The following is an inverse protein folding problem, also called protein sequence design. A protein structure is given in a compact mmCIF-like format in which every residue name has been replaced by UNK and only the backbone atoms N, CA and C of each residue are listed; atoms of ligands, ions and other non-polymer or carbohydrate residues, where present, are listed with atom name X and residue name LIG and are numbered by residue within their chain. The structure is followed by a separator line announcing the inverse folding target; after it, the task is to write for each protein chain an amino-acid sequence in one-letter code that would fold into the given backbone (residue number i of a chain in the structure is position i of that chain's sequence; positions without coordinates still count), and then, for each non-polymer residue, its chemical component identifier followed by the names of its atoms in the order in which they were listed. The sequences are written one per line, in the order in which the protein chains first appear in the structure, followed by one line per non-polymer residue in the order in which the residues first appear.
data_IF_485425471139
#
_entry.id   IF_485425471139
#
_cell.length_a   1.000
_cell.length_b   1.000
_cell.length_c   1.000
_cell.angle_alpha   90.00
_cell.angle_beta   90.00
_cell.angle_gamma   90.00
#
_symmetry.space_group_name_H-M   'P 1'
#
loop_
_entity.id
_entity.type
_entity.pdbx_description
1 polymer ?
#
# COMPACT_ATOMS: atom_id res chain seq x y z
N UNK A 1 7.64 21.15 12.94
CA UNK A 1 6.69 20.48 12.08
C UNK A 1 6.25 19.27 13.19
N UNK A 2 5.11 19.18 13.51
CA UNK A 2 5.05 18.03 14.14
C UNK A 2 5.15 16.59 12.73
N UNK A 3 5.79 15.96 13.35
CA UNK A 3 5.97 14.89 12.32
C UNK A 3 4.71 13.81 12.24
N UNK A 4 4.02 12.98 11.57
CA UNK A 4 3.18 12.69 10.76
C UNK A 4 2.98 11.27 12.34
N UNK A 5 1.94 11.35 12.82
CA UNK A 5 1.12 10.01 13.96
C UNK A 5 1.89 9.10 13.38
N UNK A 6 1.92 7.93 14.06
CA UNK A 6 1.40 6.52 13.44
C UNK A 6 0.29 6.14 12.97
N UNK A 7 -1.18 6.40 13.14
CA UNK A 7 -2.03 6.28 12.19
C UNK A 7 -1.77 6.88 10.59
N UNK A 8 -1.40 8.06 11.02
CA UNK A 8 -1.46 9.07 9.63
C UNK A 8 -0.22 8.23 8.82
N UNK A 9 1.08 7.71 8.94
CA UNK A 9 1.48 6.75 8.50
C UNK A 9 0.95 5.49 7.66
N UNK A 10 0.67 4.81 8.78
CA UNK A 10 -0.07 3.63 8.07
C UNK A 10 -1.26 4.13 7.09
N UNK A 11 -2.28 5.25 7.62
CA UNK A 11 -2.92 5.72 6.35
C UNK A 11 -2.28 5.69 4.71
N UNK A 12 -1.12 6.86 5.18
CA UNK A 12 -0.25 7.40 4.06
C UNK A 12 0.07 6.36 3.45
N UNK A 13 0.45 4.99 3.82
CA UNK A 13 1.38 3.77 3.34
C UNK A 13 0.11 2.99 2.98
N UNK A 14 -1.29 3.26 3.13
CA UNK A 14 -2.06 2.18 2.67
C UNK A 14 -2.79 2.90 1.66
N UNK A 15 -2.85 4.23 1.18
CA UNK A 15 -3.26 5.00 0.25
C UNK A 15 -2.38 4.84 -0.65
N UNK A 16 -1.10 4.70 -0.57
CA UNK A 16 0.11 5.19 -1.47
C UNK A 16 0.21 3.96 -2.78
N UNK A 17 -0.02 2.65 -1.67
CA UNK A 17 0.08 1.20 -2.21
C UNK A 17 -1.02 1.31 -3.35
N UNK A 18 -2.58 1.50 -2.54
CA UNK A 18 -3.62 1.49 -3.11
C UNK A 18 -3.63 2.24 -5.06
N UNK A 19 -3.31 3.44 -4.73
CA UNK A 19 -2.77 4.53 -5.93
C UNK A 19 -1.66 4.12 -6.59
N UNK A 20 -1.02 3.59 -6.10
CA UNK A 20 0.31 2.99 -7.19
C UNK A 20 -0.34 1.86 -7.88
N UNK A 21 -1.37 0.87 -7.18
CA UNK A 21 -1.53 -0.07 -7.59
C UNK A 21 -2.86 0.28 -8.67
N UNK A 22 -3.80 0.77 -8.55
CA UNK A 22 -4.44 1.40 -9.62
C UNK A 22 -3.62 2.34 -10.50
N UNK A 23 -2.62 3.02 -10.29
CA UNK A 23 -1.69 3.67 -11.52
C UNK A 23 -0.89 2.19 -12.46
N UNK A 24 -0.91 1.20 -12.36
CA UNK A 24 -0.59 0.32 -12.55
C UNK A 24 -1.76 -0.63 -13.08
N UNK A 25 -2.92 -0.47 -13.34
CA UNK A 25 -3.83 -0.71 -13.96
C UNK A 25 -4.81 -2.22 -13.08
N UNK A 26 -4.38 -1.95 -12.17
CA UNK A 26 -4.91 -2.98 -10.89
C UNK A 26 -6.09 -2.84 -10.71
N UNK A 27 -7.16 -3.87 -10.88
CA UNK A 27 -8.82 -3.53 -10.18
C UNK A 27 -9.72 -4.48 -9.29
N UNK A 28 -8.49 -5.44 -9.27
CA UNK A 28 -8.80 -6.28 -8.08
C UNK A 28 -7.99 -6.88 -7.32
N UNK A 29 -7.83 -6.60 -6.06
CA UNK A 29 -6.48 -7.29 -5.33
C UNK A 29 -7.31 -8.69 -4.36
N UNK A 30 -6.77 -9.65 -4.54
CA UNK A 30 -6.82 -10.68 -3.22
C UNK A 30 -5.80 -10.01 -2.07
N UNK A 31 -7.09 -9.63 -1.33
CA UNK A 31 -6.40 -9.51 0.54
C UNK A 31 -6.36 -10.03 1.62
N UNK A 32 -6.82 -11.30 0.73
CA UNK A 32 -6.58 -12.44 1.84
C UNK A 32 -4.91 -12.94 2.51
N UNK A 33 -4.95 -12.68 3.77
CA UNK A 33 -3.77 -12.86 4.27
C UNK A 33 -2.52 -13.55 3.83
N UNK A 34 -2.54 -14.85 3.31
CA UNK A 34 -1.70 -15.30 2.46
C UNK A 34 -1.11 -14.94 1.49
N UNK A 35 -2.22 -14.12 0.20
CA UNK A 35 -2.08 -13.38 -1.09
C UNK A 35 -1.63 -12.03 -0.44
N UNK A 36 -1.50 -11.31 0.70
CA UNK A 36 -0.85 -10.20 0.72
C UNK A 36 -0.02 -10.26 1.78
N UNK A 37 0.04 -10.79 2.98
CA UNK A 37 1.47 -10.73 4.16
C UNK A 37 2.82 -10.56 3.48
N UNK A 38 2.68 -12.17 2.89
CA UNK A 38 3.97 -12.60 2.45
C UNK A 38 4.69 -11.83 1.23
N UNK A 39 3.82 -11.26 0.33
CA UNK A 39 3.85 -10.45 -0.78
C UNK A 39 4.41 -9.03 -1.13
N UNK A 40 3.88 -8.39 0.59
CA UNK A 40 3.69 -7.21 1.05
C UNK A 40 5.42 -6.90 1.60
N UNK A 41 5.44 -8.29 2.54
CA UNK A 41 6.70 -8.22 3.49
C UNK A 41 8.29 -8.31 2.62
N UNK A 42 7.83 -9.03 1.31
CA UNK A 42 8.84 -9.54 0.25
C UNK A 42 9.39 -7.51 -0.25
N UNK A 43 7.83 -7.07 -1.01
CA UNK A 43 8.02 -5.84 -1.51
C UNK A 43 8.75 -4.64 -0.76
N UNK A 44 7.91 -4.56 1.04
CA UNK A 44 8.89 -4.07 1.66
C UNK A 44 10.01 -3.78 2.30
N UNK A 45 10.88 -4.95 2.39
CA UNK A 45 12.17 -5.19 2.22
C UNK A 45 13.15 -4.96 1.13
N UNK A 46 12.55 -4.67 0.03
CA UNK A 46 13.39 -4.20 -1.24
C UNK A 46 13.20 -3.07 -1.73
N UNK A 47 12.13 -2.35 -0.98
CA UNK A 47 11.52 -0.96 -1.14
C UNK A 47 12.47 0.22 -0.61
N UNK A 48 13.04 0.97 -1.23
CA UNK A 48 14.25 1.91 -0.54
C UNK A 48 13.81 3.29 -0.08
N UNK A 49 12.38 3.20 0.34
CA UNK A 49 11.86 4.07 1.25
C UNK A 49 11.48 3.33 2.37
N UNK A 50 11.65 2.14 3.00
CA UNK A 50 10.99 1.67 4.06
C UNK A 50 11.98 1.60 5.34
N UNK A 51 12.75 2.60 5.14
CA UNK A 51 13.70 2.81 5.99
C UNK A 51 13.57 4.08 6.83
N UNK A 52 12.54 4.79 5.63
CA UNK A 52 12.43 6.34 5.87
C UNK A 52 11.03 6.35 7.44
N UNK A 53 11.63 6.18 8.27
CA UNK A 53 10.85 5.76 9.72
C UNK A 53 9.79 7.75 9.93
N UNK A 54 10.64 8.88 9.17
CA UNK A 54 9.36 10.10 9.20
C UNK A 54 8.28 9.93 8.31
N UNK A 55 8.56 9.14 7.43
CA UNK A 55 7.29 9.31 6.91
C UNK A 55 6.50 8.10 6.94
N UNK A 56 7.22 6.87 6.83
CA UNK A 56 6.04 5.69 6.29
C UNK A 56 6.51 4.76 7.88
N UNK A 57 5.31 3.75 8.56
CA UNK A 57 5.73 3.56 9.96
C UNK A 57 6.85 2.16 9.39
N UNK A 58 7.39 1.34 10.81
CA UNK A 58 8.28 0.93 11.15
C UNK A 58 7.24 -0.58 10.57
N UNK A 59 7.32 -1.23 9.92
CA UNK A 59 6.72 -2.54 9.98
C UNK A 59 7.35 -4.26 9.98
N UNK A 60 7.29 -4.63 10.52
CA UNK A 60 8.30 -5.89 11.22
C UNK A 60 7.01 -7.18 11.16
N UNK A 61 7.50 -8.61 11.03
CA UNK A 61 6.91 -9.67 10.87
C UNK A 61 6.57 -10.03 12.65
N UNK A 62 5.56 -10.42 13.16
CA UNK A 62 5.19 -10.57 14.57
C UNK A 62 5.17 -9.56 15.34
N UNK A 63 4.99 -7.96 15.32
CA UNK A 63 5.32 -6.73 15.87
C UNK A 63 3.79 -6.65 16.22
N UNK A 64 3.56 -5.65 16.54
CA UNK A 64 2.41 -4.77 17.19
C UNK A 64 2.00 -4.12 15.81
N UNK A 65 2.57 -4.34 14.47
CA UNK A 65 1.99 -3.18 13.39
C UNK A 65 2.20 -4.29 11.99
N UNK A 66 1.18 -4.67 11.76
CA UNK A 66 1.20 -6.35 11.21
C UNK A 66 1.05 -6.03 9.64
N UNK A 67 1.46 -6.62 8.54
CA UNK A 67 1.63 -6.02 7.03
C UNK A 67 0.05 -5.70 7.24
N UNK A 68 -1.21 -6.40 7.09
CA UNK A 68 -2.21 -6.44 7.11
C UNK A 68 -3.10 -5.22 7.69
N UNK A 69 -2.73 -4.91 9.00
CA UNK A 69 -3.04 -3.53 9.57
C UNK A 69 -3.13 -2.51 8.85
N UNK A 70 -2.21 -2.12 7.65
CA UNK A 70 -2.08 -1.30 6.75
C UNK A 70 -3.38 -0.80 6.05
N UNK A 71 -4.34 -2.24 5.09
CA UNK A 71 -5.56 -2.23 5.08
C UNK A 71 -6.65 -2.30 5.42
N UNK A 72 -6.44 -2.13 6.61
CA UNK A 72 -7.37 -1.87 7.59
C UNK A 72 -7.46 -0.69 7.97
N UNK A 73 -6.28 -0.02 8.15
CA UNK A 73 -6.37 2.02 7.72
C UNK A 73 -7.31 2.09 6.79
N UNK A 74 -7.41 2.26 5.30
CA UNK A 74 -8.09 2.91 4.85
C UNK A 74 -9.75 2.47 4.90
N UNK A 75 -10.02 1.91 5.68
CA UNK A 75 -11.56 2.21 6.58
C UNK A 75 -11.67 3.70 6.92
N UNK A 76 -10.67 4.51 7.39
CA UNK A 76 -11.22 5.97 7.93
C UNK A 76 -12.05 6.71 6.45
N UNK A 77 -13.24 7.32 6.69
CA UNK A 77 -14.15 7.62 5.76
C UNK A 77 -12.87 9.09 4.69
N UNK A 78 -11.93 9.19 5.05
CA UNK A 78 -11.10 10.33 4.25
C UNK A 78 -10.18 9.36 3.50
N UNK A 79 -10.18 7.81 3.35
CA UNK A 79 -9.86 7.40 2.01
C UNK A 79 -11.04 7.33 1.14
N UNK A 80 -10.35 7.13 0.10
CA UNK A 80 -11.15 6.35 -1.34
C UNK A 80 -11.03 5.35 -1.41
N UNK A 81 -10.19 4.38 -0.93
CA UNK A 81 -10.15 3.49 -1.05
C UNK A 81 -10.74 2.46 0.29
N UNK A 82 -11.58 3.15 0.70
CA UNK A 82 -12.27 2.32 2.32
C UNK A 82 -13.00 1.33 1.99
N UNK A 83 -13.51 1.31 0.63
CA UNK A 83 -14.65 -0.15 0.04
C UNK A 83 -13.88 -0.82 -0.97
N UNK A 84 -12.53 -1.26 -1.24
CA UNK A 84 -11.53 -1.62 -1.94
C UNK A 84 -11.78 -3.02 -2.06
N UNK A 85 -12.05 -3.70 -0.90
CA UNK A 85 -12.39 -5.27 -0.96
C UNK A 85 -13.75 -5.48 -1.32
N UNK A 86 -14.57 -5.15 -1.24
CA UNK A 86 -15.96 -5.02 -1.96
C UNK A 86 -15.98 -4.36 -3.26
N UNK A 87 -15.45 -3.48 -3.94
CA UNK A 87 -15.30 -3.01 -5.53
C UNK A 87 -14.63 -2.41 -5.92
N UNK A 88 -13.07 -3.15 -5.80
CA UNK A 88 -12.37 -3.47 -6.14
C UNK A 88 -11.09 -1.91 -5.64
N UNK A 89 -9.95 -1.68 -6.12
CA UNK A 89 -9.27 -1.09 -6.08
C UNK A 89 -9.91 0.17 -7.53
N UNK A 90 -10.13 1.50 -6.88
CA UNK A 90 -10.55 3.13 -7.32
C UNK A 90 -9.46 3.23 -8.58
N UNK A 91 -10.18 3.03 -9.67
CA UNK A 91 -8.62 4.29 -10.90
C UNK A 91 -8.99 5.32 -10.94
N UNK A 92 -9.98 6.29 -9.85
CA UNK A 92 -10.54 7.38 -9.58
C UNK A 92 -10.40 8.11 -8.61
N UNK A 93 -9.63 7.75 -7.77
CA UNK A 93 -9.76 8.59 -5.95
C UNK A 93 -10.23 10.02 -5.62
N UNK A 94 -10.50 10.04 -5.50
CA UNK A 94 -11.04 11.71 -4.98
C UNK A 94 -11.38 12.09 -6.69
N UNK A 95 -11.56 11.67 -8.07
CA UNK A 95 -11.94 12.12 -8.64
C UNK A 95 -11.01 12.33 -9.69
N UNK A 96 -9.27 11.75 -9.31
CA UNK A 96 -8.36 12.27 -9.94
C UNK A 96 -8.04 10.97 -10.49
N UNK A 97 -6.87 10.87 -11.32
CA UNK A 97 -5.70 10.23 -11.59
C UNK A 97 -5.23 9.50 -10.35
N UNK A 98 -4.85 8.84 -10.70
CA UNK A 98 -4.05 7.61 -9.54
C UNK A 98 -2.82 8.42 -8.97
N UNK A 99 -2.00 8.61 -10.49
CA UNK A 99 -1.07 9.31 -10.16
C UNK A 99 -1.28 11.24 -9.57
N UNK A 100 -2.05 11.99 -10.44
CA UNK A 100 -2.66 13.03 -9.44
C UNK A 100 -3.00 13.18 -7.64
N UNK A 101 -3.61 11.85 -7.54
CA UNK A 101 -3.93 11.49 -6.40
C UNK A 101 -2.52 11.38 -5.40
N UNK A 102 -1.81 10.84 -5.92
CA UNK A 102 -0.12 10.21 -5.19
C UNK A 102 0.63 11.62 -5.03
N UNK A 103 0.28 12.51 -6.25
CA UNK A 103 1.29 13.75 -6.16
C UNK A 103 0.75 14.95 -5.09
N UNK A 104 -0.92 15.00 -4.42
CA UNK A 104 -1.45 15.38 -3.84
C UNK A 104 -1.36 14.94 -2.63
N UNK A 105 -1.86 14.08 -2.12
CA UNK A 105 -2.37 13.51 -1.38
C UNK A 105 -1.63 12.41 -0.65
N UNK A 106 -0.32 11.83 -1.08
CA UNK A 106 0.53 11.09 -0.48
C UNK A 106 2.37 11.65 -1.06
N UNK A 107 2.24 13.10 -0.95
CA UNK A 107 3.34 13.99 -1.10
C UNK A 107 4.72 13.75 -0.87
N UNK A 108 4.45 13.18 0.70
CA UNK A 108 5.50 13.11 1.54
C UNK A 108 6.60 12.16 0.63
N UNK A 109 6.38 11.46 -0.48
CA UNK A 109 7.52 11.05 -1.36
C UNK A 109 6.86 11.14 -2.67
N UNK A 110 7.91 10.97 -3.75
CA UNK A 110 7.39 10.91 -5.17
C UNK A 110 6.60 9.76 -5.28
N UNK A 111 5.60 10.22 -6.54
CA UNK A 111 4.82 9.67 -6.71
C UNK A 111 5.17 7.75 -7.70
N UNK A 112 6.18 7.86 -7.88
CA UNK A 112 7.28 6.86 -8.27
C UNK A 112 7.74 6.07 -7.43
N UNK A 113 8.00 6.43 -6.12
CA UNK A 113 8.28 5.54 -5.20
C UNK A 113 7.11 5.01 -5.20
N UNK A 114 5.80 5.09 -4.72
CA UNK A 114 4.14 4.61 -4.26
C UNK A 114 4.58 3.41 -5.61
N UNK A 115 4.52 4.08 -7.04
CA UNK A 115 4.45 3.01 -8.00
C UNK A 115 5.68 2.12 -7.96
N UNK A 116 6.79 2.19 -7.24
CA UNK A 116 7.63 1.02 -6.96
C UNK A 116 7.24 0.27 -6.22
N UNK A 117 6.41 0.82 -4.83
CA UNK A 117 6.18 -0.31 -4.09
C UNK A 117 5.33 -1.17 -4.39
N UNK A 118 4.44 -0.63 -5.22
CA UNK A 118 3.14 -1.37 -6.25
C UNK A 118 3.63 -3.06 -6.66
N UNK A 119 4.31 -2.40 -7.76
CA UNK A 119 5.38 -3.09 -8.48
C UNK A 119 6.21 -4.00 -8.21
N UNK A 120 7.00 -3.90 -7.11
CA UNK A 120 7.52 -4.72 -5.96
C UNK A 120 6.27 -6.00 -5.23
N UNK A 121 5.52 -5.33 -4.96
CA UNK A 121 4.31 -5.95 -4.61
C UNK A 121 3.73 -7.09 -5.45
N UNK A 122 3.20 -6.14 -6.71
CA UNK A 122 2.77 -7.26 -8.22
C UNK A 122 3.91 -8.50 -8.44
N UNK A 123 4.87 -8.09 -8.72
CA UNK A 123 6.08 -9.16 -8.97
C UNK A 123 6.13 -10.10 -7.76
N UNK A 124 6.15 -9.94 -6.50
CA UNK A 124 5.93 -10.84 -5.15
C UNK A 124 4.85 -11.59 -4.99
N UNK A 125 3.47 -10.96 -5.84
CA UNK A 125 1.95 -11.99 -5.31
C UNK A 125 2.13 -12.99 -6.54
N UNK A 126 3.34 -12.70 -7.88
CA UNK A 126 3.16 -13.14 -9.26
C UNK A 126 4.28 -14.73 -8.71
N UNK A 127 5.02 -14.53 -7.68
CA UNK A 127 6.13 -15.49 -7.49
C UNK A 127 5.64 -16.57 -6.73
N UNK A 128 4.66 -16.19 -5.79
CA UNK A 128 4.00 -16.24 -4.18
C UNK A 128 2.89 -17.59 -5.10
N UNK A 129 1.99 -17.09 -6.02
CA UNK A 129 0.78 -17.34 -6.60
C UNK A 129 1.90 -18.94 -6.93
N UNK A 130 2.82 -18.66 -7.92
CA UNK A 130 3.60 -19.68 -8.84
C UNK A 130 4.00 -21.17 -7.70
N UNK A 131 4.34 -20.59 -6.25
CA UNK A 131 4.62 -21.83 -5.36
C UNK A 131 3.71 -22.30 -4.51
N UNK A 132 3.07 -22.93 -5.27
CA UNK A 132 1.86 -23.85 -4.70
C UNK A 132 2.94 -23.89 -3.02
N UNK A 133 2.12 -23.86 -1.47
CA UNK A 133 3.02 -24.00 -0.51
C UNK A 133 3.08 -25.51 -0.83
N UNK A 134 4.66 -24.99 -0.15
CA UNK A 134 5.09 -27.03 -0.18
C UNK A 134 4.97 -27.48 1.27
#
# INVERSE_FOLDING_TARGET
MAGLTKQQKQLLLANGLLAGLAELGVEELDSSNMAFEFPFMHAWRRWAHSQNSAVVPKIEYGSTSQPRDILHRVTSSTSPFKDFERNGVTSAPHGLTPREFLEIHCDQLPADAWVELASLFLAAQAEYARKPSQ
#
